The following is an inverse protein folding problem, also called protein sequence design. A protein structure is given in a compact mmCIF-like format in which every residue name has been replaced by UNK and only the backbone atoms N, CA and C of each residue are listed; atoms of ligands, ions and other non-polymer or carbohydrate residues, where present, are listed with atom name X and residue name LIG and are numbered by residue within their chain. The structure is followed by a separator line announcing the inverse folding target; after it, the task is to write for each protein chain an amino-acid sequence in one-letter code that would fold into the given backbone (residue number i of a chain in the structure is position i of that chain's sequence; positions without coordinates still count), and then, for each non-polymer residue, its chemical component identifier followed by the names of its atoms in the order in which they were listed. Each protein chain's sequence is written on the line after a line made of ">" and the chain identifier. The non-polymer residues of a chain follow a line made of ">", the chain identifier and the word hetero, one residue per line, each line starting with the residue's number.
data_IF_488409000310
#
_entry.id   IF_488409000310
#
_cell.length_a   1.000
_cell.length_b   1.000
_cell.length_c   1.000
_cell.angle_alpha   90.00
_cell.angle_beta   90.00
_cell.angle_gamma   90.00
#
_symmetry.space_group_name_H-M   'P 1'
#
loop_
_entity.id
_entity.type
_entity.pdbx_description
1 polymer ?
#
# COMPACT_ATOMS: atom_id res chain seq x y z
N UNK A 1 -22.37 -15.09 -2.75
CA UNK A 1 -21.36 -15.01 -1.16
C UNK A 1 -22.19 -15.41 0.00
N UNK A 2 -21.37 -16.28 0.81
CA UNK A 2 -21.78 -16.94 1.96
C UNK A 2 -21.52 -15.43 2.67
N UNK A 3 -22.33 -15.06 4.17
CA UNK A 3 -22.12 -14.25 5.37
C UNK A 3 -20.57 -14.48 5.81
N UNK A 4 -20.16 -15.95 5.38
CA UNK A 4 -18.84 -15.96 6.08
C UNK A 4 -17.30 -15.79 5.47
N UNK A 5 -17.71 -15.97 4.04
CA UNK A 5 -16.87 -15.66 3.11
C UNK A 5 -17.08 -14.29 2.99
N UNK A 6 -18.07 -13.30 3.44
CA UNK A 6 -17.62 -11.90 3.28
C UNK A 6 -16.84 -11.02 4.25
N UNK A 7 -17.29 -12.38 5.54
CA UNK A 7 -16.58 -11.65 6.78
C UNK A 7 -15.17 -12.21 6.56
N UNK A 8 -14.18 -13.36 6.25
CA UNK A 8 -13.30 -13.40 5.91
C UNK A 8 -12.28 -12.64 5.22
N UNK A 9 -13.26 -11.76 3.74
CA UNK A 9 -12.46 -10.95 2.88
C UNK A 9 -12.17 -9.83 3.90
N UNK A 10 -13.52 -9.03 4.53
CA UNK A 10 -13.24 -8.34 5.53
C UNK A 10 -11.92 -7.91 6.32
N UNK A 11 -11.43 -9.55 7.11
CA UNK A 11 -10.67 -9.72 8.27
C UNK A 11 -8.82 -9.63 7.34
N UNK A 12 -9.46 -10.21 6.12
CA UNK A 12 -8.11 -10.43 5.26
C UNK A 12 -7.89 -8.66 4.64
N UNK A 13 -8.59 -8.36 4.41
CA UNK A 13 -8.46 -6.58 3.88
C UNK A 13 -7.90 -6.02 4.92
N UNK A 14 -8.08 -5.80 5.79
CA UNK A 14 -7.45 -5.30 7.69
C UNK A 14 -6.46 -5.82 7.70
N UNK A 15 -5.94 -7.17 7.49
CA UNK A 15 -4.66 -7.59 7.95
C UNK A 15 -3.85 -6.94 6.62
N UNK A 16 -3.96 -6.60 5.68
CA UNK A 16 -3.09 -6.10 4.30
C UNK A 16 -3.32 -4.36 5.12
N UNK A 17 -4.54 -3.74 5.13
CA UNK A 17 -3.98 -2.27 5.44
C UNK A 17 -3.02 -1.87 6.72
N UNK A 18 -3.05 -3.63 7.80
CA UNK A 18 -1.77 -3.28 8.58
C UNK A 18 -0.36 -3.65 8.23
N UNK A 19 -0.29 -3.85 7.12
CA UNK A 19 1.04 -4.61 6.89
C UNK A 19 1.42 -3.48 5.76
N UNK A 20 0.63 -2.34 4.82
CA UNK A 20 0.75 -0.99 4.22
C UNK A 20 1.66 -0.14 5.41
N UNK A 21 0.14 -0.03 6.94
CA UNK A 21 0.65 1.00 7.54
C UNK A 21 2.12 0.49 8.37
N UNK A 22 2.52 -0.46 8.58
CA UNK A 22 3.78 -1.03 9.04
C UNK A 22 4.84 -1.21 8.01
N UNK A 23 4.72 -1.44 6.99
CA UNK A 23 5.69 -0.63 5.86
C UNK A 23 5.74 0.62 5.44
N UNK A 24 4.90 1.36 5.29
CA UNK A 24 4.84 3.24 5.50
C UNK A 24 5.75 3.51 6.69
N UNK A 25 5.58 3.38 8.14
CA UNK A 25 6.23 3.44 8.98
C UNK A 25 8.08 3.05 8.66
N UNK A 26 8.05 2.26 8.89
CA UNK A 26 9.48 1.43 7.90
C UNK A 26 10.16 1.17 6.87
N UNK A 27 9.43 2.72 5.92
CA UNK A 27 10.11 2.70 4.40
C UNK A 27 11.47 3.79 4.97
N UNK A 28 12.35 3.09 3.93
CA UNK A 28 13.70 4.23 3.86
C UNK A 28 13.06 5.47 3.33
N UNK A 29 14.28 6.47 3.67
CA UNK A 29 14.21 8.22 3.52
C UNK A 29 13.78 8.25 2.28
N UNK A 30 14.68 7.51 1.40
CA UNK A 30 14.63 8.01 -0.20
C UNK A 30 13.09 7.75 -0.83
N UNK A 31 12.34 7.21 0.13
CA UNK A 31 10.81 7.13 -0.58
C UNK A 31 10.11 8.20 0.74
N UNK A 32 9.10 9.05 -0.29
CA UNK A 32 7.65 9.71 0.63
C UNK A 32 6.61 8.94 0.50
N UNK A 33 5.94 8.45 1.48
CA UNK A 33 5.04 7.55 1.07
C UNK A 33 3.59 8.41 2.19
N UNK A 34 2.77 8.31 1.37
CA UNK A 34 1.40 8.93 1.83
C UNK A 34 0.13 7.39 1.73
N UNK A 35 0.14 7.32 3.13
CA UNK A 35 -1.23 6.22 3.08
C UNK A 35 -2.53 6.73 3.72
N UNK A 36 -3.37 6.88 2.85
CA UNK A 36 -5.08 7.84 3.03
C UNK A 36 -6.25 6.61 3.30
N UNK A 37 -6.99 6.62 4.33
CA UNK A 37 -8.22 6.11 4.70
C UNK A 37 -9.38 6.93 4.24
N UNK A 38 -10.10 6.30 3.48
CA UNK A 38 -11.35 7.22 3.48
C UNK A 38 -12.20 6.62 3.85
N UNK A 39 -13.11 7.46 4.86
CA UNK A 39 -14.09 6.67 5.76
C UNK A 39 -15.57 6.74 4.26
N UNK A 40 -15.62 8.24 4.33
CA UNK A 40 -17.13 8.43 3.02
C UNK A 40 -17.03 7.55 1.45
N UNK A 41 -15.71 7.22 1.16
CA UNK A 41 -16.02 6.11 -0.26
C UNK A 41 -15.08 5.03 0.12
N UNK A 42 -15.28 4.48 1.12
CA UNK A 42 -14.84 2.82 2.12
C UNK A 42 -13.69 2.39 1.43
N UNK A 43 -12.65 2.91 0.82
CA UNK A 43 -11.47 2.56 0.39
C UNK A 43 -10.24 3.36 0.94
N UNK A 44 -8.81 3.07 0.49
CA UNK A 44 -7.85 3.61 1.29
C UNK A 44 -6.90 4.02 -0.09
N UNK A 45 -5.74 4.68 -0.43
CA UNK A 45 -5.01 4.59 -1.17
C UNK A 45 -3.68 5.11 -0.71
N UNK A 46 -2.69 4.39 -1.64
CA UNK A 46 -1.20 4.35 -1.46
C UNK A 46 -0.67 5.34 -2.38
N UNK A 47 0.13 6.74 -2.52
CA UNK A 47 1.10 7.19 -2.97
C UNK A 47 2.35 7.02 -2.52
N UNK A 48 3.46 7.06 -3.62
CA UNK A 48 4.70 7.18 -3.53
C UNK A 48 5.73 7.60 -4.10
N UNK A 49 5.94 8.97 -3.79
CA UNK A 49 7.62 9.46 -4.74
C UNK A 49 9.40 8.78 -3.92
N UNK A 50 9.53 9.31 -5.02
CA UNK A 50 10.99 9.64 -4.93
C UNK A 50 10.89 10.91 -4.33
N UNK A 51 12.35 11.02 -3.21
CA UNK A 51 12.76 11.93 -1.86
C UNK A 51 13.57 12.67 -2.77
N UNK A 52 12.86 13.79 -3.80
CA UNK A 52 14.03 14.20 -5.00
C UNK A 52 13.40 15.39 -5.22
N UNK A 53 14.57 16.52 -5.28
CA UNK A 53 13.43 17.51 -6.22
C UNK A 53 13.16 17.40 -7.36
N UNK A 54 11.77 17.33 -7.41
CA UNK A 54 10.73 17.42 -8.77
C UNK A 54 10.30 15.85 -8.78
N UNK A 55 9.95 15.38 -7.64
CA UNK A 55 9.70 13.87 -7.26
C UNK A 55 9.12 13.21 -8.17
N UNK A 56 9.40 11.81 -8.89
CA UNK A 56 8.61 11.00 -9.56
C UNK A 56 7.69 9.96 -8.25
N UNK A 57 6.51 10.01 -9.55
CA UNK A 57 5.34 8.97 -8.91
C UNK A 57 5.86 7.71 -8.85
N UNK A 58 6.00 7.00 -8.26
CA UNK A 58 6.37 5.73 -8.27
C UNK A 58 5.04 4.43 -8.29
N UNK A 59 4.26 4.96 -7.35
CA UNK A 59 3.14 4.45 -6.98
C UNK A 59 2.07 5.34 -7.05
N UNK A 60 0.68 5.23 -7.21
CA UNK A 60 -0.51 5.65 -6.85
C UNK A 60 -1.79 4.75 -7.77
N UNK A 61 -2.44 4.41 -6.17
CA UNK A 61 -3.37 3.20 -6.27
C UNK A 61 -4.30 3.45 -5.21
N UNK A 62 -5.34 3.36 -5.81
CA UNK A 62 -6.68 3.49 -4.92
C UNK A 62 -7.47 2.10 -4.86
N UNK A 63 -7.46 1.29 -3.49
CA UNK A 63 -8.29 0.40 -3.81
C UNK A 63 -10.09 0.76 -3.14
N UNK A 64 -11.17 0.19 -3.95
CA UNK A 64 -12.08 0.44 -3.33
C UNK A 64 -12.43 -0.56 -2.47
N UNK A 65 -12.84 -0.56 -1.08
CA UNK A 65 -13.05 -1.80 -0.58
C UNK A 65 -14.56 -2.67 -0.29
N UNK A 66 -15.50 -1.48 -1.08
CA UNK A 66 -16.62 -2.65 -1.94
C UNK A 66 -16.91 -2.39 -2.92
N UNK A 67 -15.82 -3.09 -3.99
CA UNK A 67 -15.89 -3.67 -5.09
C UNK A 67 -15.68 -5.16 -4.55
N UNK A 68 -16.09 -5.75 -5.98
CA UNK A 68 -15.90 -7.51 -5.69
C UNK A 68 -14.52 -7.57 -5.56
N UNK A 69 -13.40 -7.02 -6.37
CA UNK A 69 -11.99 -7.44 -6.28
C UNK A 69 -11.67 -6.39 -5.16
N UNK A 70 -12.01 -6.12 -4.50
CA UNK A 70 -10.98 -5.27 -3.27
C UNK A 70 -10.24 -5.99 -2.89
N UNK A 71 -10.44 -7.29 -2.31
CA UNK A 71 -9.28 -7.98 -1.78
C UNK A 71 -7.60 -8.10 -2.41
N UNK A 72 -8.06 -8.73 -3.57
CA UNK A 72 -7.32 -8.58 -4.96
C UNK A 72 -6.56 -7.59 -5.04
N UNK A 73 -7.07 -6.37 -5.35
CA UNK A 73 -6.70 -5.02 -5.92
C UNK A 73 -5.68 -4.64 -3.99
N UNK A 74 -6.34 -4.89 -3.16
CA UNK A 74 -5.02 -5.09 -1.79
C UNK A 74 -3.91 -5.51 -1.51
N UNK A 75 -3.97 -6.55 -1.95
CA UNK A 75 -2.98 -7.53 -2.38
C UNK A 75 -1.99 -7.17 -3.27
N UNK A 76 -2.58 -6.82 -4.52
CA UNK A 76 -1.76 -6.10 -5.46
C UNK A 76 -0.79 -4.62 -5.18
N UNK A 77 -1.74 -3.79 -4.40
CA UNK A 77 -1.16 -2.88 -3.59
C UNK A 77 -0.10 -3.00 -2.54
N UNK A 78 -0.19 -4.14 -1.79
CA UNK A 78 0.60 -4.10 -0.44
C UNK A 78 1.57 -4.86 -1.42
N UNK A 79 1.59 -5.53 -2.38
CA UNK A 79 2.64 -6.01 -3.02
C UNK A 79 3.99 -5.28 -3.82
N UNK A 80 3.60 -4.29 -4.35
CA UNK A 80 3.95 -3.32 -4.99
C UNK A 80 4.66 -2.31 -4.06
N UNK A 81 3.93 -1.87 -3.36
CA UNK A 81 4.94 -1.11 -1.99
C UNK A 81 5.68 -1.93 -1.31
N UNK A 82 5.52 -3.23 -1.40
CA UNK A 82 6.76 -4.22 -1.08
C UNK A 82 8.20 -3.86 -1.39
N UNK A 83 7.85 -4.44 -3.05
CA UNK A 83 8.74 -3.95 -3.64
C UNK A 83 9.43 -2.85 -3.98
N UNK A 84 9.14 -1.92 -3.93
CA UNK A 84 9.51 -0.38 -3.70
C UNK A 84 10.57 -0.51 -2.48
N UNK A 85 9.65 -1.01 -1.59
CA UNK A 85 10.40 -0.40 -0.51
C UNK A 85 12.09 -1.31 -0.37
N UNK A 86 11.77 -2.64 -0.97
CA UNK A 86 12.91 -3.64 -1.03
C UNK A 86 13.66 -2.99 -2.06
N UNK A 87 13.41 -2.14 -3.30
CA UNK A 87 14.49 -2.21 -4.32
C UNK A 87 15.07 -0.83 -3.56
N UNK A 88 14.68 0.24 -2.79
CA UNK A 88 14.57 1.59 -2.22
C UNK A 88 16.16 0.89 -1.12
N UNK A 89 15.62 0.20 -0.14
CA UNK A 89 16.65 -0.22 0.47
C UNK A 89 18.27 -1.09 -0.53
N UNK A 90 17.24 -1.80 -1.23
CA UNK A 90 18.75 -2.30 -1.98
C UNK A 90 19.66 -1.59 -2.49
N UNK A 91 19.18 -0.24 -3.34
CA UNK A 91 20.01 1.16 -3.57
C UNK A 91 20.84 1.72 -2.55
N UNK A 92 20.22 1.77 -1.53
CA UNK A 92 21.03 2.62 -0.52
C UNK A 92 21.98 1.33 0.44
N UNK A 93 21.77 0.35 0.18
CA UNK A 93 23.18 -0.51 0.67
C UNK A 93 24.11 -0.41 -0.44
N UNK A 94 23.89 -0.02 -1.44
CA UNK A 94 24.84 -0.42 -2.65
C UNK A 94 25.66 0.93 -2.84
N UNK A 95 24.74 1.94 -2.60
CA UNK A 95 25.12 3.33 -2.25
C UNK A 95 26.20 3.74 -1.07
N UNK A 96 26.17 3.02 -0.18
CA UNK A 96 26.67 3.01 1.17
C UNK A 96 28.80 2.65 1.04
#
# INVERSE_FOLDING_TARGET
>A
MSQTNLNESIHDIQLIISSITGMTLDAPPSLIITFNIYSNTSGISVVVWEDTVGGKTLLHKTVYLNWKNALEDAVELESKLAELIIEARDNAEVAA
#
